data_IF_980906801539
#
_entry.id   IF_980906801539
#
_cell.length_a   1.000
_cell.length_b   1.000
_cell.length_c   1.000
_cell.angle_alpha   90.00
_cell.angle_beta   90.00
_cell.angle_gamma   90.00
#
_symmetry.space_group_name_H-M   'P 1'
#
loop_
_entity.id
_entity.type
_entity.pdbx_description
1 polymer ?
#
# COMPACT_ATOMS: atom_id res chain seq x y z
N UNK A 1 -32.66 3.35 25.56
CA UNK A 1 -32.58 4.86 24.87
C UNK A 1 -31.37 5.55 25.73
N UNK A 2 -30.70 5.51 26.82
CA UNK A 2 -30.12 5.95 27.56
C UNK A 2 -28.70 5.92 26.96
N UNK A 3 -28.60 4.07 27.43
CA UNK A 3 -27.41 3.59 26.60
C UNK A 3 -26.81 3.38 25.08
N UNK A 4 -27.82 3.58 24.70
CA UNK A 4 -27.40 4.22 22.70
C UNK A 4 -26.69 5.48 23.14
N UNK A 5 -27.59 6.24 23.51
CA UNK A 5 -27.59 7.43 23.25
C UNK A 5 -25.63 7.31 24.10
N UNK A 6 -26.22 7.17 25.48
CA UNK A 6 -24.07 7.30 25.94
C UNK A 6 -23.12 6.46 24.91
N UNK A 7 -23.22 5.76 24.17
CA UNK A 7 -22.43 4.93 23.28
C UNK A 7 -21.64 5.79 22.08
N UNK A 8 -23.00 6.89 21.49
CA UNK A 8 -23.02 7.46 20.78
C UNK A 8 -22.23 9.04 20.85
N UNK A 9 -22.42 9.17 22.41
CA UNK A 9 -21.54 10.28 22.61
C UNK A 9 -20.30 9.89 22.63
N UNK A 10 -20.14 8.83 23.17
CA UNK A 10 -18.43 8.63 23.43
C UNK A 10 -17.58 8.36 22.29
N UNK A 11 -18.33 7.76 21.12
CA UNK A 11 -17.93 7.65 20.32
C UNK A 11 -18.03 9.08 19.21
N UNK A 12 -18.41 9.55 19.43
CA UNK A 12 -18.61 11.38 18.72
C UNK A 12 -17.55 11.90 19.47
N UNK A 13 -17.18 11.57 20.55
CA UNK A 13 -16.03 12.09 21.53
C UNK A 13 -14.96 11.81 21.24
N UNK A 14 -14.44 10.33 20.64
CA UNK A 14 -13.48 10.01 20.48
C UNK A 14 -13.04 10.16 18.78
N UNK A 15 -14.22 10.19 17.73
CA UNK A 15 -13.96 10.80 16.85
C UNK A 15 -12.83 12.27 16.69
N UNK A 16 -14.02 13.11 17.31
CA UNK A 16 -13.32 14.72 17.25
C UNK A 16 -12.13 14.65 18.24
N UNK A 17 -11.66 13.63 19.45
CA UNK A 17 -10.19 13.16 19.63
C UNK A 17 -9.33 13.72 18.98
N UNK A 18 -9.70 12.55 17.82
CA UNK A 18 -8.89 12.00 16.77
C UNK A 18 -9.04 13.23 15.74
N UNK A 19 -9.79 13.92 14.89
CA UNK A 19 -9.79 14.81 14.45
C UNK A 19 -9.15 16.04 14.74
N UNK A 20 -8.80 16.11 15.87
CA UNK A 20 -8.01 17.65 16.04
C UNK A 20 -6.45 16.79 16.80
N UNK A 21 -6.49 15.33 16.50
CA UNK A 21 -5.14 15.21 16.91
C UNK A 21 -4.48 15.67 18.42
N UNK A 22 -6.16 15.34 19.16
CA UNK A 22 -5.99 15.78 20.51
C UNK A 22 -5.55 14.63 21.16
N UNK A 23 -5.58 14.49 23.18
CA UNK A 23 -4.84 12.95 23.67
C UNK A 23 -6.39 12.66 23.47
N UNK A 24 -6.30 10.77 23.24
CA UNK A 24 -7.16 9.70 23.04
C UNK A 24 -7.14 9.22 24.67
N UNK A 25 -7.90 8.86 25.28
CA UNK A 25 -8.26 8.18 26.51
C UNK A 25 -8.23 6.54 25.77
N UNK A 26 -7.65 5.61 26.96
CA UNK A 26 -7.53 4.33 26.64
C UNK A 26 -8.63 3.68 25.84
N UNK A 27 -9.66 4.00 25.95
CA UNK A 27 -10.53 3.23 25.01
C UNK A 27 -10.70 3.84 23.52
N UNK A 28 -10.52 5.12 23.38
CA UNK A 28 -9.68 5.78 21.93
C UNK A 28 -8.35 5.15 21.33
N UNK A 29 -7.69 5.02 22.45
CA UNK A 29 -6.12 3.95 22.06
C UNK A 29 -6.50 2.81 21.85
N UNK A 30 -7.64 1.95 22.13
CA UNK A 30 -7.92 0.90 22.10
C UNK A 30 -8.65 0.31 20.20
N UNK A 31 -9.79 1.67 20.06
CA UNK A 31 -10.46 1.54 19.07
C UNK A 31 -8.96 1.56 17.45
N UNK A 32 -8.00 1.87 17.74
CA UNK A 32 -7.09 2.30 16.68
C UNK A 32 -6.94 0.77 16.00
N UNK A 33 -6.77 0.61 14.48
CA UNK A 33 -6.53 -0.37 13.68
C UNK A 33 -5.06 -0.25 13.32
N UNK A 34 -4.51 0.62 13.14
CA UNK A 34 -3.41 1.23 12.81
C UNK A 34 -2.87 1.85 13.68
N UNK A 35 -1.68 2.19 13.62
CA UNK A 35 -1.05 3.19 14.03
C UNK A 35 -1.09 3.98 14.09
N UNK A 36 -1.18 5.38 14.73
CA UNK A 36 -1.54 6.97 14.98
C UNK A 36 -0.73 7.85 13.64
N UNK A 37 -1.72 7.94 12.37
CA UNK A 37 -1.36 9.13 11.67
C UNK A 37 -0.42 10.26 12.20
N UNK A 38 0.88 10.00 11.91
CA UNK A 38 1.91 11.55 11.53
C UNK A 38 1.22 12.71 11.41
N UNK A 39 0.06 13.62 11.75
CA UNK A 39 -0.16 14.35 10.92
C UNK A 39 0.56 15.74 11.37
N UNK A 40 1.68 15.97 10.44
CA UNK A 40 2.67 17.05 9.71
C UNK A 40 1.99 18.16 9.41
N UNK A 41 0.93 17.95 8.98
CA UNK A 41 0.30 19.19 8.15
C UNK A 41 -1.28 18.92 9.17
N UNK A 42 -1.66 20.44 9.02
CA UNK A 42 -3.51 20.73 9.67
C UNK A 42 -3.78 20.88 8.02
N UNK A 43 -5.03 20.05 7.54
CA UNK A 43 -5.63 19.89 6.61
C UNK A 43 -6.72 20.73 6.23
N UNK A 44 -6.77 21.46 5.06
CA UNK A 44 -7.16 22.50 4.67
C UNK A 44 -8.94 22.08 5.02
N UNK A 45 -9.67 20.49 4.33
CA UNK A 45 -10.67 20.14 4.30
C UNK A 45 -10.99 19.21 5.07
N UNK A 46 -12.27 19.17 5.57
CA UNK A 46 -12.49 17.37 6.25
C UNK A 46 -13.79 17.46 5.22
N UNK A 47 -13.40 15.67 5.24
CA UNK A 47 -14.69 15.26 4.27
C UNK A 47 -15.18 13.90 4.93
N UNK A 48 -16.41 13.37 4.77
CA UNK A 48 -17.28 12.22 5.28
C UNK A 48 -17.18 11.19 4.36
N UNK A 49 -17.49 9.87 4.09
CA UNK A 49 -17.88 8.89 3.50
C UNK A 49 -18.42 7.91 3.87
N UNK A 50 -19.15 6.68 2.95
CA UNK A 50 -20.24 6.12 3.41
C UNK A 50 -21.55 6.17 4.00
N UNK A 51 -22.11 5.65 4.69
CA UNK A 51 -23.50 5.82 5.47
C UNK A 51 -23.50 7.04 6.02
N UNK A 52 -22.49 7.28 6.18
CA UNK A 52 -22.54 8.55 7.60
C UNK A 52 -22.36 9.40 6.43
N UNK A 53 -21.71 9.77 5.34
CA UNK A 53 -21.80 10.92 4.48
C UNK A 53 -23.38 11.13 3.46
N UNK A 54 -24.08 10.09 3.59
CA UNK A 54 -25.68 10.40 3.56
C UNK A 54 -26.48 11.13 4.37
N UNK A 55 -26.26 10.84 5.60
CA UNK A 55 -27.17 11.46 6.58
C UNK A 55 -26.13 13.08 6.99
N UNK A 56 -24.94 13.23 6.63
CA UNK A 56 -24.04 14.56 6.76
C UNK A 56 -24.76 15.65 5.87
N UNK A 57 -24.42 15.12 4.56
CA UNK A 57 -24.59 16.32 3.34
C UNK A 57 -25.92 16.05 2.41
N UNK A 58 -26.56 14.69 2.43
CA UNK A 58 -27.28 14.46 1.45
C UNK A 58 -29.19 14.76 2.58
N UNK A 59 -28.77 14.66 3.36
CA UNK A 59 -30.35 14.39 4.01
C UNK A 59 -31.10 13.53 4.28
N UNK A 60 -29.96 12.24 4.37
CA UNK A 60 -30.76 10.88 4.50
C UNK A 60 -31.77 11.03 5.60
N UNK A 61 -33.26 10.13 6.10
CA UNK A 61 -34.08 10.47 6.75
C UNK A 61 -34.05 8.68 7.50
N UNK A 62 -34.09 7.86 6.36
CA UNK A 62 -34.22 6.81 6.58
C UNK A 62 -33.61 6.08 7.49
N UNK A 63 -34.31 5.35 8.35
CA UNK A 63 -33.60 5.06 10.00
C UNK A 63 -33.49 3.51 9.41
N UNK A 64 -32.26 2.54 9.49
CA UNK A 64 -32.58 0.96 9.23
C UNK A 64 -32.04 0.36 10.65
N UNK A 65 -32.51 0.95 11.64
CA UNK A 65 -32.51 0.40 13.25
C UNK A 65 -30.95 0.59 13.86
N UNK A 66 -29.96 1.05 13.45
CA UNK A 66 -28.73 1.14 13.70
C UNK A 66 -28.63 2.75 14.33
N UNK A 67 -27.15 3.19 14.83
CA UNK A 67 -26.80 4.49 15.51
C UNK A 67 -26.64 5.30 14.35
N UNK A 68 -26.69 5.15 12.74
CA UNK A 68 -25.91 6.04 12.20
C UNK A 68 -26.68 7.41 12.51
N UNK A 69 -28.06 7.77 12.42
CA UNK A 69 -28.99 9.11 12.50
C UNK A 69 -28.63 9.68 13.70
N UNK A 70 -28.15 8.76 14.55
CA UNK A 70 -28.16 9.79 16.08
C UNK A 70 -26.51 9.82 16.27
N UNK A 71 -25.83 9.30 15.36
CA UNK A 71 -24.24 9.25 15.32
C UNK A 71 -24.10 10.79 14.59
N UNK A 72 -24.71 10.98 13.62
CA UNK A 72 -24.10 12.13 12.40
C UNK A 72 -24.94 13.30 13.44
N UNK A 73 -26.01 13.18 13.90
CA UNK A 73 -26.50 14.00 14.42
C UNK A 73 -25.44 14.95 15.67
N UNK A 74 -25.26 14.23 16.24
CA UNK A 74 -24.59 14.52 17.35
C UNK A 74 -22.97 15.00 17.12
N UNK A 75 -22.22 14.64 15.62
CA UNK A 75 -21.40 14.89 15.11
C UNK A 75 -21.28 15.92 14.55
N UNK A 76 -22.50 16.36 14.21
CA UNK A 76 -22.81 17.69 13.47
C UNK A 76 -22.86 19.01 14.50
N UNK A 77 -23.38 18.91 15.48
CA UNK A 77 -23.27 19.20 16.62
C UNK A 77 -21.69 19.99 17.07
N UNK A 78 -20.74 18.95 17.41
CA UNK A 78 -19.54 18.56 17.61
C UNK A 78 -18.66 19.32 16.83
N UNK A 79 -18.78 19.07 15.44
CA UNK A 79 -17.82 19.53 14.94
C UNK A 79 -17.85 21.14 14.36
N UNK A 80 -19.32 21.48 14.48
CA UNK A 80 -19.53 23.20 14.50
C UNK A 80 -19.00 24.08 15.76
N UNK A 81 -19.13 23.25 16.85
CA UNK A 81 -18.37 23.42 18.00
C UNK A 81 -16.82 23.72 18.12
N UNK A 82 -16.30 22.35 18.04
CA UNK A 82 -15.07 21.97 18.19
C UNK A 82 -13.82 22.04 17.53
N UNK A 83 -14.17 22.40 16.24
CA UNK A 83 -13.41 22.16 14.67
C UNK A 83 -13.40 23.08 13.85
N UNK A 84 -12.51 24.00 13.74
CA UNK A 84 -12.60 24.92 12.79
C UNK A 84 -11.87 24.70 11.44
N UNK A 85 -12.60 23.34 10.56
CA UNK A 85 -11.97 22.88 9.22
C UNK A 85 -12.86 22.91 8.54
N UNK A 86 -13.17 23.53 6.91
CA UNK A 86 -13.99 23.33 6.66
C UNK A 86 -14.70 22.18 6.14
N UNK A 87 -15.94 21.75 6.29
CA UNK A 87 -16.12 20.52 5.97
C UNK A 87 -16.84 20.54 4.34
N UNK A 88 -16.45 19.91 3.48
CA UNK A 88 -16.26 19.70 2.71
C UNK A 88 -17.22 18.66 1.88
N UNK A 89 -18.49 18.43 1.28
CA UNK A 89 -19.28 17.51 0.53
C UNK A 89 -17.88 17.05 -0.67
N UNK A 90 -18.01 15.60 -1.12
CA UNK A 90 -17.23 15.40 -2.08
C UNK A 90 -18.12 14.69 -2.90
N UNK A 91 -19.67 15.45 -2.89
CA UNK A 91 -20.97 14.77 -4.07
C UNK A 91 -21.06 13.14 -4.57
N UNK A 92 -20.29 12.64 -4.00
CA UNK A 92 -20.34 11.14 -3.92
C UNK A 92 -20.12 10.45 -2.65
N UNK A 93 -20.64 10.25 -2.22
CA UNK A 93 -20.55 9.35 -0.56
C UNK A 93 -19.87 8.25 -0.70
N UNK A 94 -19.69 7.43 -1.86
CA UNK A 94 -19.07 5.93 -1.83
C UNK A 94 -17.02 6.10 -1.88
N UNK A 95 -16.81 7.40 -1.81
CA UNK A 95 -15.78 8.05 -1.39
C UNK A 95 -14.68 7.05 -0.52
N UNK A 96 -15.43 6.63 0.30
CA UNK A 96 -14.65 5.54 1.27
C UNK A 96 -14.30 4.15 0.71
N UNK A 97 -15.20 3.44 0.02
CA UNK A 97 -14.56 2.15 -0.88
C UNK A 97 -13.82 2.90 -2.05
N UNK A 98 -12.81 2.20 -2.27
CA UNK A 98 -12.28 1.85 -3.55
C UNK A 98 -12.91 1.68 -4.76
N UNK A 99 -13.26 2.47 -5.47
CA UNK A 99 -13.85 2.59 -6.86
C UNK A 99 -13.85 0.78 -7.42
N UNK A 100 -12.70 -0.11 -6.76
CA UNK A 100 -12.28 -1.27 -7.41
C UNK A 100 -11.11 -0.93 -8.26
N UNK A 101 -10.24 -1.61 -8.49
CA UNK A 101 -9.29 -1.27 -9.38
C UNK A 101 -9.45 -1.58 -10.93
N UNK A 102 -10.42 -0.17 -11.15
CA UNK A 102 -10.83 0.12 -12.47
C UNK A 102 -10.05 0.67 -13.07
N UNK A 103 -8.67 0.80 -12.78
CA UNK A 103 -7.57 0.72 -13.70
C UNK A 103 -7.07 -0.48 -14.00
N UNK A 104 -6.76 -1.04 -15.66
CA UNK A 104 -6.15 -2.03 -15.50
C UNK A 104 -5.03 -1.30 -16.70
N UNK A 105 -4.05 -1.36 -16.40
CA UNK A 105 -3.12 -1.10 -17.28
C UNK A 105 -2.33 -2.72 -17.92
N UNK A 106 -2.00 -2.69 -19.29
CA UNK A 106 -1.41 -4.36 -19.77
C UNK A 106 -0.02 -3.84 -20.36
N UNK A 107 1.15 -3.99 -19.61
CA UNK A 107 2.77 -3.66 -19.97
C UNK A 107 2.94 -5.02 -20.52
N UNK A 108 4.28 -5.12 -21.13
CA UNK A 108 5.02 -6.14 -21.33
C UNK A 108 6.41 -6.02 -20.87
N UNK A 109 7.02 -7.02 -20.59
CA UNK A 109 8.42 -6.72 -19.62
C UNK A 109 9.78 -6.57 -21.03
N UNK A 110 10.47 -5.86 -20.41
CA UNK A 110 11.45 -5.96 -20.83
C UNK A 110 11.75 -7.16 -21.39
N UNK A 111 12.70 -7.28 -22.20
CA UNK A 111 13.62 -8.86 -23.02
C UNK A 111 14.59 -9.15 -21.72
N UNK A 112 15.35 -8.85 -20.72
CA UNK A 112 16.20 -9.24 -20.44
C UNK A 112 15.96 -9.38 -18.85
N UNK A 113 14.46 -10.30 -19.10
CA UNK A 113 13.88 -10.79 -17.51
C UNK A 113 15.02 -11.63 -17.19
N UNK A 114 14.69 -12.00 -15.54
CA UNK A 114 15.44 -13.05 -14.99
C UNK A 114 14.14 -14.05 -14.33
N UNK A 115 13.85 -15.07 -14.59
CA UNK A 115 13.52 -16.16 -14.26
C UNK A 115 14.25 -17.52 -13.39
N UNK A 116 14.16 -17.56 -12.34
CA UNK A 116 14.80 -18.70 -11.66
C UNK A 116 14.20 -20.34 -11.66
N UNK A 117 12.80 -20.27 -12.22
CA UNK A 117 12.11 -21.35 -12.45
C UNK A 117 10.98 -20.65 -12.99
N UNK A 118 10.72 -21.54 -13.92
CA UNK A 118 9.32 -21.12 -15.16
C UNK A 118 8.69 -21.58 -14.52
N UNK A 119 7.87 -22.61 -13.06
CA UNK A 119 7.08 -22.71 -12.65
C UNK A 119 6.27 -21.82 -11.25
N UNK A 120 7.26 -20.58 -11.37
CA UNK A 120 6.71 -19.30 -11.33
C UNK A 120 5.43 -18.74 -11.27
N UNK A 121 5.47 -19.10 -13.21
CA UNK A 121 4.47 -18.22 -13.80
C UNK A 121 3.05 -19.50 -14.15
N UNK A 122 2.12 -18.98 -14.29
CA UNK A 122 1.87 -17.59 -14.03
C UNK A 122 1.62 -16.98 -12.57
N UNK A 123 1.17 -15.89 -12.21
CA UNK A 123 0.76 -15.32 -11.16
C UNK A 123 -0.19 -14.63 -11.30
N UNK A 124 -0.47 -14.46 -10.24
CA UNK A 124 -1.97 -13.17 -9.87
C UNK A 124 -2.55 -12.84 -8.82
N UNK A 125 -2.63 -11.32 -8.71
CA UNK A 125 -2.97 -10.52 -7.44
C UNK A 125 -2.11 -10.11 -6.48
N UNK A 126 -0.52 -10.45 -7.12
CA UNK A 126 0.54 -10.12 -6.07
C UNK A 126 0.13 -8.95 -5.31
N UNK A 127 0.17 -8.14 -4.36
CA UNK A 127 0.80 -6.58 -3.86
C UNK A 127 2.08 -6.33 -4.50
N UNK A 128 1.97 -5.14 -4.69
CA UNK A 128 2.78 -4.28 -4.88
C UNK A 128 3.33 -3.53 -3.78
N UNK A 129 4.99 -3.63 -3.20
CA UNK A 129 5.35 -2.78 -2.72
C UNK A 129 6.27 -1.67 -3.39
N UNK A 130 5.83 -0.32 -3.44
CA UNK A 130 7.11 0.11 -4.21
C UNK A 130 7.81 1.02 -3.19
N UNK A 131 8.98 1.03 -3.21
CA UNK A 131 10.59 1.55 -2.62
C UNK A 131 10.48 3.00 -3.14
N UNK A 132 10.03 4.29 -2.27
CA UNK A 132 10.14 5.15 -2.36
C UNK A 132 11.66 5.94 -2.02
N UNK A 133 12.61 5.45 -2.46
CA UNK A 133 14.33 5.63 -2.11
C UNK A 133 14.80 6.29 -3.61
N UNK A 134 15.44 7.66 -3.30
CA UNK A 134 16.14 8.22 -3.86
C UNK A 134 17.57 7.06 -4.40
N UNK A 135 17.16 6.57 -5.78
CA UNK A 135 18.60 5.47 -6.22
C UNK A 135 19.19 6.36 -7.33
N UNK A 136 19.61 7.50 -7.33
CA UNK A 136 20.44 8.01 -8.42
C UNK A 136 21.93 8.17 -7.77
N UNK A 137 22.18 7.82 -6.01
CA UNK A 137 23.45 7.81 -5.81
C UNK A 137 23.63 6.50 -5.22
N UNK A 138 24.75 7.14 -3.86
CA UNK A 138 24.80 5.55 -3.41
C UNK A 138 23.61 5.07 -2.59
N UNK A 139 23.17 3.56 -2.86
CA UNK A 139 22.75 2.64 -2.47
C UNK A 139 23.27 1.62 -0.67
N UNK A 140 22.20 2.32 0.35
CA UNK A 140 22.29 2.41 1.47
C UNK A 140 21.77 0.99 1.88
N UNK A 141 22.35 -0.10 2.07
CA UNK A 141 21.54 -1.58 2.72
C UNK A 141 20.48 -1.37 3.44
N UNK A 142 20.45 -0.90 4.37
CA UNK A 142 19.80 -0.71 5.74
C UNK A 142 18.46 0.44 5.46
N UNK A 143 18.80 1.53 4.59
CA UNK A 143 17.65 2.39 4.03
C UNK A 143 16.38 1.26 3.11
N UNK A 144 17.36 0.20 2.57
CA UNK A 144 16.61 -0.28 1.03
C UNK A 144 15.66 -1.38 1.62
N UNK A 145 16.53 -2.23 3.11
CA UNK A 145 15.92 -3.41 3.76
C UNK A 145 14.41 -2.40 4.97
N UNK A 146 14.97 -1.17 5.33
CA UNK A 146 13.54 -0.73 6.08
C UNK A 146 12.60 -0.01 4.85
N UNK A 147 12.69 0.44 3.97
CA UNK A 147 11.73 0.82 3.09
C UNK A 147 11.14 -0.59 2.56
N UNK A 148 11.50 -1.44 2.27
CA UNK A 148 10.83 -2.72 1.82
C UNK A 148 9.76 -3.22 2.95
N UNK A 149 10.05 -3.27 4.43
CA UNK A 149 9.63 -3.94 5.46
C UNK A 149 8.71 -2.56 5.97
N UNK A 150 8.65 -1.61 5.95
CA UNK A 150 7.70 -0.45 5.86
C UNK A 150 6.65 -0.71 4.85
N UNK A 151 7.08 -0.70 3.52
CA UNK A 151 6.19 -1.31 2.73
C UNK A 151 5.32 -2.41 2.90
N UNK A 152 5.88 -3.60 3.31
CA UNK A 152 5.27 -5.08 3.82
C UNK A 152 4.21 -4.66 4.93
N UNK A 153 4.16 -3.72 5.91
CA UNK A 153 3.90 -3.70 7.14
C UNK A 153 2.44 -1.98 6.37
N UNK A 154 2.94 -1.05 6.19
CA UNK A 154 1.58 -0.49 5.45
C UNK A 154 0.44 -1.16 4.55
N UNK A 155 0.95 -2.26 3.93
CA UNK A 155 -0.36 -3.25 3.21
C UNK A 155 -0.28 -4.53 3.74
N UNK A 156 -0.27 -4.34 5.80
CA UNK A 156 -0.34 -5.91 6.18
C UNK A 156 0.32 -7.16 5.67
N UNK A 157 1.18 -6.75 5.57
CA UNK A 157 1.71 -8.22 4.54
C UNK A 157 2.68 -8.97 5.22
N UNK A 158 2.95 -10.44 5.77
CA UNK A 158 3.99 -11.14 6.41
C UNK A 158 5.33 -11.11 5.55
N UNK A 159 6.44 -11.30 6.06
CA UNK A 159 7.46 -11.25 5.53
C UNK A 159 7.62 -12.08 4.56
N UNK A 160 7.29 -13.52 4.98
CA UNK A 160 7.25 -14.85 3.52
C UNK A 160 6.07 -14.71 2.97
N UNK A 161 5.26 -13.62 2.57
CA UNK A 161 4.39 -13.88 1.45
C UNK A 161 4.92 -13.43 0.36
N UNK A 162 4.18 -14.24 -0.96
CA UNK A 162 4.74 -13.51 -2.23
C UNK A 162 4.28 -12.33 -2.51
N UNK A 163 5.24 -11.25 -2.87
CA UNK A 163 5.17 -10.07 -2.97
C UNK A 163 5.90 -9.34 -4.13
N UNK A 164 5.58 -8.38 -4.94
CA UNK A 164 6.47 -7.75 -5.81
C UNK A 164 6.88 -6.64 -5.57
N UNK A 165 8.35 -6.96 -5.29
CA UNK A 165 9.04 -5.31 -4.92
C UNK A 165 9.51 -4.64 -5.97
N UNK A 166 8.83 -3.07 -6.04
CA UNK A 166 8.80 -2.26 -6.94
C UNK A 166 9.92 -1.24 -7.30
N UNK A 167 10.65 -0.69 -8.23
CA UNK A 167 11.71 0.00 -8.17
C UNK A 167 11.96 1.02 -9.17
N UNK A 168 12.38 2.64 -9.62
CA UNK A 168 13.39 2.98 -10.71
C UNK A 168 14.51 3.02 -10.38
N UNK A 169 15.40 2.36 -11.16
CA UNK A 169 16.68 2.58 -11.00
C UNK A 169 17.37 3.90 -11.83
N UNK A 170 18.39 4.19 -11.03
CA UNK A 170 18.55 5.58 -11.52
C UNK A 170 20.56 5.47 -11.24
N UNK A 171 20.84 6.32 -12.68
CA UNK A 171 22.66 6.07 -12.54
C UNK A 171 22.70 4.75 -12.90
N UNK A 172 24.37 4.87 -13.24
CA UNK A 172 25.11 3.34 -13.51
C UNK A 172 24.91 2.24 -12.64
N UNK A 173 24.92 1.02 -13.42
CA UNK A 173 24.67 -0.26 -12.55
C UNK A 173 26.40 -0.62 -12.29
N UNK A 174 26.84 0.35 -10.78
CA UNK A 174 28.09 -0.04 -10.40
C UNK A 174 27.70 -1.51 -9.62
N UNK A 175 28.77 -2.24 -9.31
CA UNK A 175 28.87 -3.32 -8.18
C UNK A 175 28.21 -3.16 -7.15
N UNK A 176 28.87 -2.05 -7.10
CA UNK A 176 28.28 -1.63 -5.39
C UNK A 176 26.81 -1.47 -5.22
N UNK A 177 26.75 -0.60 -5.88
CA UNK A 177 25.01 -0.45 -6.03
C UNK A 177 24.55 -1.24 -5.70
N UNK A 178 24.87 -2.19 -6.98
CA UNK A 178 23.96 -3.70 -7.12
C UNK A 178 23.43 -4.53 -5.79
N UNK A 179 24.80 -4.65 -5.69
CA UNK A 179 25.14 -5.12 -4.11
C UNK A 179 24.19 -4.96 -2.79
N UNK A 180 24.73 -3.36 -2.91
CA UNK A 180 24.01 -2.90 -1.90
C UNK A 180 22.39 -3.01 -2.04
N UNK A 181 21.98 -2.99 -3.11
CA UNK A 181 20.73 -3.40 -3.35
C UNK A 181 19.83 -4.34 -3.37
N UNK A 182 20.82 -4.85 -3.54
CA UNK A 182 20.40 -6.88 -3.17
C UNK A 182 20.31 -7.60 -2.21
N UNK A 183 21.53 -7.20 -1.19
CA UNK A 183 21.67 -7.23 0.20
C UNK A 183 20.75 -6.64 0.99
N UNK A 184 19.88 -5.32 0.80
CA UNK A 184 19.19 -4.93 0.84
C UNK A 184 17.39 -5.63 1.35
N UNK A 185 17.57 -5.90 -0.40
CA UNK A 185 16.25 -7.08 -0.17
C UNK A 185 16.45 -8.09 -0.02
N UNK A 186 17.60 -9.17 0.31
CA UNK A 186 17.81 -10.11 0.85
C UNK A 186 17.73 -10.30 2.39
N UNK A 187 17.82 -8.90 2.90
CA UNK A 187 17.45 -8.82 4.75
C UNK A 187 16.64 -8.86 4.93
N UNK A 188 15.72 -7.74 4.34
CA UNK A 188 14.25 -7.24 4.36
C UNK A 188 13.13 -8.61 4.04
N UNK A 189 13.38 -9.55 3.00
CA UNK A 189 12.44 -10.16 2.99
C UNK A 189 12.78 -11.53 3.57
N UNK A 190 14.26 -12.41 3.66
CA UNK A 190 14.81 -13.67 4.34
C UNK A 190 14.67 -13.48 5.72
N UNK A 191 13.65 -14.40 6.57
CA UNK A 191 14.00 -13.72 7.97
C UNK A 191 14.16 -15.79 8.73
N UNK A 192 15.40 -15.38 9.40
CA UNK A 192 15.76 -16.63 9.62
C UNK A 192 16.23 -17.58 8.70
N UNK A 193 16.87 -16.88 7.62
CA UNK A 193 17.33 -17.70 6.90
C UNK A 193 16.52 -18.55 5.33
N UNK A 194 15.11 -18.31 5.95
CA UNK A 194 14.30 -19.61 5.01
C UNK A 194 13.36 -17.84 4.45
N UNK A 195 12.64 -18.42 3.22
CA UNK A 195 11.89 -17.87 2.40
C UNK A 195 11.37 -18.64 1.56
N UNK A 196 10.08 -19.05 1.98
CA UNK A 196 9.24 -20.23 0.99
C UNK A 196 8.38 -19.70 -0.31
N UNK A 197 7.79 -18.53 0.04
CA UNK A 197 6.94 -17.85 -1.34
C UNK A 197 8.00 -17.05 -2.31
N UNK A 198 7.45 -17.01 -3.31
CA UNK A 198 7.98 -16.15 -4.22
C UNK A 198 8.66 -14.57 -4.70
N UNK A 199 9.51 -14.58 -4.76
CA UNK A 199 9.75 -13.00 -4.81
C UNK A 199 9.86 -12.42 -6.00
N UNK A 200 8.94 -11.50 -6.24
CA UNK A 200 8.79 -10.57 -7.74
C UNK A 200 9.39 -9.23 -7.47
N UNK A 201 10.68 -9.16 -8.83
CA UNK A 201 10.72 -7.54 -8.73
C UNK A 201 10.58 -6.96 -9.97
N UNK A 202 10.00 -6.01 -9.75
CA UNK A 202 9.66 -4.76 -11.05
C UNK A 202 10.31 -3.84 -11.06
N UNK A 203 11.09 -3.96 -12.05
CA UNK A 203 11.90 -2.60 -12.06
C UNK A 203 11.97 -1.78 -13.21
N UNK A 204 11.75 -0.35 -12.69
CA UNK A 204 11.83 0.46 -14.16
C UNK A 204 13.42 0.68 -14.37
N UNK A 205 13.96 0.21 -15.42
CA UNK A 205 15.03 0.04 -15.59
C UNK A 205 15.26 -1.20 -16.44
N UNK A 206 16.93 -1.67 -16.72
CA UNK A 206 17.21 -2.64 -17.49
C UNK A 206 18.47 -3.28 -16.45
N UNK A 207 18.17 -3.47 -15.89
CA UNK A 207 19.01 -4.42 -14.68
C UNK A 207 18.62 -5.83 -14.32
N UNK A 208 17.53 -6.17 -14.40
CA UNK A 208 16.46 -7.20 -13.82
C UNK A 208 17.36 -8.40 -14.12
N UNK A 209 17.84 -8.83 -14.87
CA UNK A 209 18.86 -9.86 -15.70
C UNK A 209 20.10 -9.59 -13.96
N UNK A 210 20.72 -8.87 -14.37
CA UNK A 210 22.05 -8.77 -13.23
C UNK A 210 21.32 -9.19 -12.28
N UNK A 211 20.49 -8.03 -11.60
CA UNK A 211 19.81 -8.52 -9.92
C UNK A 211 19.23 -9.72 -9.79
N UNK A 212 18.82 -10.39 -10.86
CA UNK A 212 18.45 -11.74 -10.29
C UNK A 212 19.39 -12.51 -10.69
N UNK A 213 20.51 -12.62 -11.40
CA UNK A 213 21.97 -12.74 -11.05
C UNK A 213 22.50 -12.81 -9.90
N UNK A 214 22.70 -11.76 -9.81
CA UNK A 214 23.26 -11.38 -8.02
C UNK A 214 22.68 -12.15 -7.09
N UNK A 215 21.05 -12.01 -6.85
CA UNK A 215 21.01 -12.63 -6.09
C UNK A 215 20.59 -14.03 -5.72
N UNK A 216 20.49 -14.61 -6.54
CA UNK A 216 20.34 -16.17 -7.01
C UNK A 216 21.68 -17.25 -6.87
N UNK A 217 23.09 -16.53 -7.57
CA UNK A 217 24.56 -16.88 -7.90
C UNK A 217 25.15 -16.67 -6.94
N UNK A 218 25.20 -15.39 -6.44
CA UNK A 218 26.18 -14.99 -5.34
C UNK A 218 25.63 -14.52 -4.03
N UNK A 219 24.28 -14.45 -3.71
CA UNK A 219 23.91 -14.26 -2.68
C UNK A 219 23.06 -15.49 -2.26
N UNK A 220 22.67 -16.54 -2.80
CA UNK A 220 22.27 -17.86 -2.83
C UNK A 220 20.64 -17.68 -1.84
N UNK A 221 20.22 -16.78 -2.54
CA UNK A 221 18.29 -16.67 -2.26
C UNK A 221 17.67 -17.47 -2.40
N UNK A 222 17.01 -18.12 -1.05
CA UNK A 222 16.77 -19.46 -1.15
C UNK A 222 15.62 -19.48 -1.48
N UNK A 223 14.49 -19.18 -2.07
CA UNK A 223 13.37 -18.94 -2.65
C UNK A 223 13.49 -18.12 -4.15
N UNK A 224 11.99 -19.03 -4.69
CA UNK A 224 11.81 -18.92 -6.40
C UNK A 224 12.03 -17.07 -6.51
N UNK A 225 12.45 -17.08 -7.26
CA UNK A 225 12.91 -15.47 -7.91
C UNK A 225 12.33 -15.30 -9.80
N UNK A 226 11.37 -14.26 -9.63
CA UNK A 226 11.19 -13.47 -10.78
C UNK A 226 11.47 -12.23 -11.10
N UNK A 227 12.55 -11.37 -11.98
CA UNK A 227 12.79 -10.11 -11.66
C UNK A 227 12.59 -9.48 -13.40
N UNK A 228 12.09 -8.40 -13.57
CA UNK A 228 11.34 -8.28 -14.83
C UNK A 228 11.71 -6.27 -14.35
N UNK A 229 12.03 -6.02 -16.02
CA UNK A 229 12.86 -4.69 -16.52
C UNK A 229 11.55 -4.42 -16.97
N UNK A 230 11.40 -2.76 -17.29
CA UNK A 230 10.52 -1.76 -18.39
C UNK A 230 9.07 -1.78 -17.69
N UNK A 231 9.04 -2.26 -16.32
CA UNK A 231 7.48 -1.95 -15.42
C UNK A 231 7.30 -1.02 -14.75
N UNK A 232 6.04 0.26 -14.90
CA UNK A 232 6.12 0.76 -13.82
C UNK A 232 4.90 0.44 -12.96
N UNK A 233 5.28 0.41 -11.44
CA UNK A 233 4.53 0.40 -10.55
C UNK A 233 3.85 1.53 -9.74
N UNK A 234 2.73 1.19 -9.05
CA UNK A 234 2.59 2.86 -7.81
C UNK A 234 2.42 1.54 -7.09
N UNK A 235 2.45 2.39 -5.84
CA UNK A 235 2.35 1.83 -4.33
C UNK A 235 0.75 1.69 -4.09
N UNK A 236 0.39 0.16 -3.67
CA UNK A 236 -0.54 -0.26 -3.41
C UNK A 236 -1.26 -1.04 -5.07
N UNK A 237 -0.32 -1.02 -5.71
CA UNK A 237 -1.00 -1.66 -6.97
C UNK A 237 -0.62 -3.53 -6.64
N UNK A 238 -1.45 -4.19 -7.56
CA UNK A 238 -1.60 -5.66 -7.94
C UNK A 238 -1.08 -5.46 -9.17
N UNK A 239 -0.58 -7.09 -9.29
CA UNK A 239 0.21 -7.09 -10.34
C UNK A 239 -0.40 -8.66 -10.89
N UNK A 240 -0.61 -9.08 -11.78
CA UNK A 240 -0.34 -10.76 -12.20
C UNK A 240 0.47 -10.30 -13.75
N UNK A 241 1.16 -12.07 -13.68
CA UNK A 241 2.19 -11.87 -14.17
C UNK A 241 2.12 -13.41 -15.28
N UNK A 242 1.46 -12.78 -16.47
CA UNK A 242 0.91 -14.35 -17.65
C UNK A 242 2.39 -15.63 -17.80
N UNK A 243 2.52 -15.97 -18.48
CA UNK A 243 3.14 -17.13 -18.82
C UNK A 243 4.45 -16.55 -19.50
N UNK A 244 5.25 -17.72 -19.39
CA UNK A 244 6.71 -16.55 -20.64
C UNK A 244 6.50 -16.79 -21.78
N UNK A 245 6.45 -15.76 -23.02
CA UNK A 245 6.24 -15.55 -23.84
C UNK A 245 7.98 -15.90 -24.66
N UNK A 246 8.27 -17.51 -25.12
CA UNK A 246 9.28 -17.72 -26.01
C UNK A 246 9.65 -18.25 -27.28
N UNK A 247 9.59 -17.29 -28.44
CA UNK A 247 10.29 -16.17 -28.48
C UNK A 247 9.53 -15.33 -28.37
N UNK A 248 9.39 -13.82 -27.68
CA UNK A 248 10.97 -13.17 -27.58
C UNK A 248 11.43 -13.53 -26.17
N UNK A 249 11.05 -13.97 -24.87
CA UNK A 249 11.46 -14.42 -23.84
C UNK A 249 10.56 -13.08 -23.06
N UNK A 250 9.78 -12.52 -23.19
CA UNK A 250 9.12 -11.68 -22.55
C UNK A 250 7.57 -11.96 -21.59
N UNK A 251 7.15 -11.71 -20.75
CA UNK A 251 6.12 -11.91 -20.14
C UNK A 251 5.09 -10.40 -19.81
N UNK A 252 3.97 -11.26 -20.38
CA UNK A 252 2.66 -10.20 -20.22
C UNK A 252 2.51 -9.50 -18.94
N UNK A 253 2.26 -7.91 -18.14
CA UNK A 253 2.33 -7.72 -16.55
C UNK A 253 0.89 -7.10 -16.95
N UNK A 254 -0.18 -7.14 -15.58
CA UNK A 254 -1.82 -6.84 -15.87
C UNK A 254 -1.57 -5.99 -14.40
N UNK A 255 -1.16 -4.47 -14.39
CA UNK A 255 -1.28 -4.08 -13.19
C UNK A 255 -2.59 -3.31 -12.79
N UNK A 256 -3.05 -3.72 -12.06
CA UNK A 256 -4.35 -3.43 -11.34
C UNK A 256 -4.72 -2.47 -9.92
N UNK A 257 -4.24 -1.17 -10.30
CA UNK A 257 -4.42 0.35 -9.87
C UNK A 257 -5.35 0.53 -8.80
N UNK A 258 -5.40 0.86 -7.17
CA UNK A 258 -6.45 1.35 -6.79
C UNK A 258 -7.01 3.02 -7.06
N UNK A 259 -7.75 3.05 -7.38
CA UNK A 259 -8.08 4.91 -7.55
C UNK A 259 -9.05 5.18 -6.60
N UNK A 260 -8.59 6.30 -5.54
CA UNK A 260 -9.07 7.07 -5.06
C UNK A 260 -9.27 8.49 -5.31
N UNK A 261 -10.68 8.01 -5.78
CA UNK A 261 -11.43 9.63 -6.25
C UNK A 261 -11.97 10.83 -5.17
#
# INVERSE_FOLDING_TARGET
LDTRDRIVSRLVDIAIDFIKSGATDKLGMTLQLTEALDRRVEPDYLTFSGGVSEYLFHGEEQEFGDIAPSLVRKLKDQLAEKVNIEILDPGQGIRATVIGASQFTVQVSGKTIYLSHQDILPVHNIPVVQLHLDLSEEINESSVCQAIRDGMNRIDLAVDSCVAVAFTWQGDPEYSRLSAMANGIMTAVVRDGSRTQPLLLMIDGDIANIMGNLLIRELDFPAKLLSVDGVQLQELDYVDVGELIDPPGVVPVVIKSLLFS
#
